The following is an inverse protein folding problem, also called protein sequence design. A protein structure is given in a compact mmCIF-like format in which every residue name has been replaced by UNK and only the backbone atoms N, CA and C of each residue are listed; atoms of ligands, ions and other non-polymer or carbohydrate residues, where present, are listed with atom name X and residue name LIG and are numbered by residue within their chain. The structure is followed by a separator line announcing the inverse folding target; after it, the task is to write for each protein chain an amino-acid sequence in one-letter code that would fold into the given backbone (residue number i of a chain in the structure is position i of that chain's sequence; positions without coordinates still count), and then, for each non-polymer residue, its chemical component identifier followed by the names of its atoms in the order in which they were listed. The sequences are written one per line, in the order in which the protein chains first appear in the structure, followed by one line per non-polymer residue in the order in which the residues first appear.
data_IF_889056559910
#
_entry.id   IF_889056559910
#
_cell.length_a   1.000
_cell.length_b   1.000
_cell.length_c   1.000
_cell.angle_alpha   90.00
_cell.angle_beta   90.00
_cell.angle_gamma   90.00
#
_symmetry.space_group_name_H-M   'P 1'
#
loop_
_entity.id
_entity.type
_entity.pdbx_description
1 polymer ?
#
# COMPACT_ATOMS: atom_id res chain seq x y z
N UNK A 1 40.74 6.56 15.57
CA UNK A 1 41.86 5.18 15.92
C UNK A 1 40.92 4.51 17.26
N UNK A 2 40.65 3.54 17.16
CA UNK A 2 39.57 2.89 18.23
C UNK A 2 40.24 2.78 19.77
N UNK A 3 39.60 3.48 20.54
CA UNK A 3 39.80 2.58 22.01
C UNK A 3 39.88 1.91 22.74
N UNK A 4 40.89 0.83 22.83
CA UNK A 4 40.82 -0.30 23.09
C UNK A 4 40.75 -0.38 25.06
N UNK A 5 40.02 -0.60 25.65
CA UNK A 5 40.47 -1.09 26.60
C UNK A 5 40.69 -2.58 27.14
N UNK A 6 41.34 -2.97 27.99
CA UNK A 6 41.83 -4.58 28.57
C UNK A 6 40.85 -5.08 30.15
N UNK A 7 39.97 -5.88 29.78
CA UNK A 7 39.38 -6.29 31.02
C UNK A 7 38.90 -8.00 30.73
N UNK A 8 40.08 -8.66 30.72
CA UNK A 8 39.75 -10.16 30.72
C UNK A 8 40.12 -10.67 29.36
N UNK A 9 40.69 -11.32 28.97
CA UNK A 9 41.32 -12.06 27.10
C UNK A 9 40.38 -11.87 26.49
N UNK A 10 39.04 -10.76 26.26
CA UNK A 10 38.26 -10.81 25.28
C UNK A 10 38.69 -9.14 24.85
N UNK A 11 39.14 -8.83 23.92
CA UNK A 11 39.43 -7.37 23.33
C UNK A 11 37.86 -7.76 22.56
N UNK A 12 37.29 -6.31 24.08
CA UNK A 12 35.95 -6.06 23.50
C UNK A 12 36.05 -4.57 22.90
N UNK A 13 35.37 -4.17 21.41
CA UNK A 13 35.17 -2.87 21.23
C UNK A 13 34.10 -2.46 21.36
N UNK A 14 34.49 -1.28 22.37
CA UNK A 14 33.58 -0.17 22.71
C UNK A 14 33.03 0.46 21.61
N UNK A 15 31.77 0.39 21.18
CA UNK A 15 30.89 1.18 19.89
C UNK A 15 30.65 2.33 20.01
N UNK A 16 31.32 3.68 19.39
CA UNK A 16 31.77 5.19 19.77
C UNK A 16 30.22 5.52 20.34
N UNK A 17 30.11 6.62 21.14
CA UNK A 17 28.62 7.06 21.10
C UNK A 17 28.74 8.10 20.41
N UNK A 18 26.84 8.82 20.38
CA UNK A 18 26.88 9.64 19.15
C UNK A 18 27.73 10.98 19.15
N UNK A 19 27.99 11.36 19.78
CA UNK A 19 28.97 12.57 20.36
C UNK A 19 30.32 12.39 19.99
N UNK A 20 30.75 11.27 20.21
CA UNK A 20 32.57 10.79 19.70
C UNK A 20 32.38 10.62 17.85
N UNK A 21 31.25 10.33 17.61
CA UNK A 21 31.53 10.31 15.96
C UNK A 21 32.06 11.93 15.33
N UNK A 22 32.50 11.72 14.42
CA UNK A 22 32.87 13.02 13.61
C UNK A 22 30.92 13.72 13.10
N UNK A 23 30.96 14.90 13.20
CA UNK A 23 29.75 15.23 12.63
C UNK A 23 29.43 15.19 11.48
N UNK A 24 29.86 14.90 10.12
CA UNK A 24 29.34 14.30 9.20
C UNK A 24 28.90 13.15 9.68
N UNK A 25 29.27 11.80 10.27
CA UNK A 25 29.30 10.42 9.98
C UNK A 25 28.20 10.34 11.47
N UNK A 26 27.36 11.41 11.53
CA UNK A 26 25.87 11.61 12.41
C UNK A 26 24.76 11.17 11.55
N UNK A 27 23.90 10.18 11.83
CA UNK A 27 23.21 9.81 10.94
C UNK A 27 21.86 10.95 10.70
N UNK A 28 21.69 12.14 11.68
CA UNK A 28 20.86 13.30 10.82
C UNK A 28 21.61 14.32 9.85
N UNK A 29 22.88 14.97 10.26
CA UNK A 29 23.80 15.07 9.66
C UNK A 29 23.96 14.60 8.00
N UNK A 30 24.29 13.42 8.10
CA UNK A 30 24.53 12.02 6.65
C UNK A 30 23.19 12.36 5.73
N UNK A 31 22.01 12.50 6.40
CA UNK A 31 20.70 12.50 6.08
C UNK A 31 20.41 13.96 5.06
N UNK A 32 20.88 15.38 6.05
CA UNK A 32 21.17 16.23 5.27
C UNK A 32 21.75 16.36 4.23
N UNK A 33 22.82 15.97 4.41
CA UNK A 33 23.84 16.28 3.47
C UNK A 33 23.81 15.11 2.17
N UNK A 34 23.33 13.69 2.29
CA UNK A 34 23.50 12.92 1.47
C UNK A 34 22.38 12.15 0.84
N UNK A 35 20.95 12.63 1.58
CA UNK A 35 19.77 11.97 1.34
C UNK A 35 19.87 10.59 2.35
N UNK A 36 18.57 9.99 2.28
CA UNK A 36 18.15 8.96 2.84
C UNK A 36 18.23 7.58 2.23
N UNK A 37 18.56 7.62 1.21
CA UNK A 37 19.07 6.42 0.05
C UNK A 37 20.33 6.62 0.68
N UNK A 38 21.05 7.06 1.20
CA UNK A 38 22.67 6.93 1.89
C UNK A 38 22.72 6.25 3.17
N UNK A 39 21.61 6.16 3.57
CA UNK A 39 21.72 5.85 4.93
C UNK A 39 21.93 4.54 5.51
N UNK A 40 22.68 3.85 5.86
CA UNK A 40 22.26 1.87 6.40
C UNK A 40 20.64 2.15 7.36
N UNK A 41 20.44 0.98 7.07
CA UNK A 41 19.21 0.52 7.63
C UNK A 41 19.38 0.68 9.42
N UNK A 42 20.61 0.73 10.43
CA UNK A 42 20.92 0.99 11.39
C UNK A 42 20.63 2.44 11.71
N UNK A 43 21.72 2.93 10.53
CA UNK A 43 21.31 4.90 11.04
C UNK A 43 19.56 5.36 10.72
N UNK A 44 19.29 4.69 9.60
CA UNK A 44 17.53 5.54 9.51
C UNK A 44 16.36 4.59 10.91
N UNK A 45 17.15 3.71 11.18
CA UNK A 45 16.00 3.09 12.36
C UNK A 45 17.12 4.30 13.97
N UNK A 46 18.25 4.66 13.55
CA UNK A 46 18.25 5.49 14.53
C UNK A 46 18.02 6.73 14.66
N UNK A 47 17.26 7.46 13.21
CA UNK A 47 17.00 8.18 13.19
C UNK A 47 15.32 8.65 13.65
N UNK A 48 14.90 7.56 13.89
CA UNK A 48 13.20 7.06 14.08
C UNK A 48 13.40 6.71 16.04
N UNK A 49 14.32 6.33 16.54
CA UNK A 49 15.09 5.99 17.83
C UNK A 49 15.32 7.31 18.77
N UNK A 50 15.65 8.02 17.83
CA UNK A 50 16.34 9.47 18.85
C UNK A 50 17.24 9.71 19.41
N UNK A 51 17.35 8.70 20.73
CA UNK A 51 18.24 8.36 21.32
C UNK A 51 18.70 7.35 21.76
N UNK A 52 19.54 6.37 22.38
CA UNK A 52 20.50 5.41 22.81
C UNK A 52 19.89 5.11 24.06
N UNK A 53 20.83 4.60 25.02
CA UNK A 53 20.74 4.78 26.21
C UNK A 53 22.19 5.64 26.80
N UNK A 54 22.27 5.35 28.38
CA UNK A 54 23.73 5.96 29.22
C UNK A 54 25.10 4.94 28.26
N UNK A 55 24.70 3.95 27.83
CA UNK A 55 25.55 3.05 27.07
C UNK A 55 25.79 2.65 26.00
N UNK A 56 24.93 2.97 24.74
CA UNK A 56 24.87 2.32 23.52
C UNK A 56 24.37 4.02 23.09
N UNK A 57 25.07 4.23 21.60
CA UNK A 57 24.73 5.00 20.78
C UNK A 57 23.12 5.03 19.95
N UNK A 58 22.15 5.51 19.79
CA UNK A 58 21.08 5.22 18.82
C UNK A 58 21.19 4.12 17.64
N UNK A 59 22.63 4.69 17.13
CA UNK A 59 22.86 3.36 15.88
C UNK A 59 23.17 2.23 16.67
N UNK A 60 23.91 2.27 17.82
CA UNK A 60 24.52 0.52 18.21
C UNK A 60 23.31 -0.01 19.15
N UNK A 61 22.21 1.09 18.99
CA UNK A 61 20.61 0.15 19.27
C UNK A 61 19.63 0.11 18.67
N UNK A 62 20.16 0.61 17.33
CA UNK A 62 19.55 0.12 16.23
C UNK A 62 20.16 -1.42 15.39
N UNK A 63 21.26 -1.40 15.64
CA UNK A 63 21.98 -2.59 15.38
C UNK A 63 22.05 -3.83 16.28
N UNK A 64 21.05 -3.44 17.67
CA UNK A 64 20.93 -4.44 18.60
C UNK A 64 19.57 -5.05 18.17
N UNK A 65 18.65 -3.92 17.18
CA UNK A 65 17.34 -4.84 16.82
C UNK A 65 17.50 -5.13 15.63
N UNK A 66 18.44 -4.73 14.92
CA UNK A 66 18.76 -5.40 13.59
C UNK A 66 19.01 -7.08 13.89
N UNK A 67 20.14 -7.34 15.18
CA UNK A 67 20.35 -8.55 15.05
C UNK A 67 20.09 -9.78 16.07
N UNK A 68 18.56 -9.19 16.11
CA UNK A 68 18.09 -10.60 16.98
C UNK A 68 17.56 -11.19 16.22
N UNK A 69 17.61 -12.29 16.77
CA UNK A 69 17.51 -13.69 15.86
C UNK A 69 16.05 -13.68 15.99
N UNK A 70 14.71 -13.55 15.09
CA UNK A 70 13.92 -14.05 15.14
C UNK A 70 12.95 -14.05 13.55
N UNK A 71 14.16 -14.54 12.94
CA UNK A 71 13.75 -14.91 11.23
C UNK A 71 14.15 -14.00 10.51
N UNK A 72 13.38 -13.99 9.50
CA UNK A 72 14.03 -12.86 8.42
C UNK A 72 15.58 -12.46 8.14
N UNK A 73 15.67 -11.20 6.97
CA UNK A 73 17.15 -10.54 7.10
C UNK A 73 16.62 -8.97 6.77
N UNK A 74 17.75 -8.35 7.74
CA UNK A 74 17.46 -6.58 7.85
C UNK A 74 16.35 -6.05 8.15
N UNK A 75 15.82 -5.54 7.73
CA UNK A 75 15.04 -4.47 7.72
C UNK A 75 13.74 -5.30 7.82
N UNK A 76 13.59 -6.68 7.40
CA UNK A 76 12.23 -7.67 7.37
C UNK A 76 12.24 -7.78 8.42
N UNK A 77 13.32 -8.64 9.55
CA UNK A 77 13.23 -8.79 10.99
C UNK A 77 11.87 -7.88 11.66
N UNK A 78 12.04 -6.42 11.25
CA UNK A 78 11.22 -5.64 11.98
C UNK A 78 9.67 -5.86 12.07
N UNK A 79 9.25 -5.83 10.75
CA UNK A 79 7.66 -7.08 10.55
C UNK A 79 7.36 -8.36 11.24
N UNK A 80 8.17 -9.15 11.40
CA UNK A 80 8.20 -10.01 12.70
C UNK A 80 8.09 -9.89 14.07
N UNK A 81 8.71 -8.42 14.38
CA UNK A 81 8.68 -8.39 15.82
C UNK A 81 7.07 -7.98 16.80
N UNK A 82 7.63 -8.04 17.52
CA UNK A 82 6.32 -8.13 18.33
C UNK A 82 6.86 -7.15 19.29
N UNK A 83 5.66 -6.31 20.09
CA UNK A 83 5.75 -4.61 21.04
C UNK A 83 6.92 -5.72 22.40
N UNK A 84 6.47 -7.08 22.80
CA UNK A 84 7.22 -7.85 24.00
C UNK A 84 9.17 -7.80 23.21
N UNK A 85 9.05 -8.24 21.86
CA UNK A 85 9.97 -8.37 21.27
C UNK A 85 11.34 -7.27 21.81
N UNK A 86 10.37 -6.39 20.86
CA UNK A 86 11.52 -4.98 21.01
C UNK A 86 11.59 -4.56 22.59
N UNK A 87 10.79 -4.79 23.14
CA UNK A 87 10.87 -4.35 24.77
C UNK A 87 11.76 -4.90 25.22
N UNK A 88 12.38 -6.42 24.86
CA UNK A 88 13.14 -7.01 25.92
C UNK A 88 14.75 -6.43 25.39
N UNK A 89 14.96 -5.83 24.30
CA UNK A 89 16.08 -5.19 24.05
C UNK A 89 16.55 -3.85 25.44
N UNK A 90 17.43 -3.94 25.84
CA UNK A 90 18.10 -2.64 26.86
C UNK A 90 17.40 -1.22 26.40
N UNK A 91 17.09 -0.85 27.12
CA UNK A 91 17.26 0.95 26.08
C UNK A 91 15.62 1.08 25.42
N UNK A 92 14.87 -0.20 24.73
CA UNK A 92 13.50 -0.03 24.06
C UNK A 92 12.32 -0.14 25.12
N UNK A 93 11.99 0.89 25.29
CA UNK A 93 11.15 1.22 26.11
C UNK A 93 9.60 1.37 25.36
N UNK A 94 8.40 1.71 25.99
CA UNK A 94 7.03 1.21 25.47
C UNK A 94 7.03 2.20 24.37
N UNK A 95 7.71 3.61 23.92
CA UNK A 95 7.79 4.71 23.50
C UNK A 95 8.80 4.39 22.25
N UNK A 96 9.44 4.41 22.21
CA UNK A 96 10.50 3.42 21.14
C UNK A 96 9.83 2.26 20.03
N UNK A 97 9.49 1.44 20.89
CA UNK A 97 8.81 0.05 20.70
C UNK A 97 7.62 0.49 19.68
N UNK A 98 6.65 1.47 20.19
CA UNK A 98 5.27 1.76 19.25
C UNK A 98 6.00 2.73 18.20
N UNK A 99 7.00 3.84 18.10
CA UNK A 99 7.65 4.81 17.15
C UNK A 99 8.32 3.36 16.33
N UNK A 100 8.34 1.92 16.26
CA UNK A 100 8.86 1.23 15.13
C UNK A 100 7.54 0.65 14.87
N UNK A 101 6.71 0.04 15.78
CA UNK A 101 5.59 -0.59 15.14
C UNK A 101 4.47 0.33 14.36
N UNK A 102 4.95 1.43 14.44
CA UNK A 102 3.73 2.66 13.73
C UNK A 102 4.66 2.95 12.26
N UNK A 103 5.80 2.80 12.18
CA UNK A 103 6.42 3.29 11.01
C UNK A 103 6.22 1.72 10.51
N UNK A 104 6.75 0.60 10.88
CA UNK A 104 6.20 -0.97 10.21
C UNK A 104 4.67 -0.64 9.24
N UNK A 105 3.60 -0.39 10.42
CA UNK A 105 2.15 -0.34 9.65
C UNK A 105 2.30 0.91 8.67
N UNK A 106 2.99 2.10 8.79
CA UNK A 106 2.75 2.77 7.69
C UNK A 106 3.50 2.12 6.44
N UNK A 107 4.47 1.57 6.67
CA UNK A 107 5.58 1.12 5.66
C UNK A 107 4.52 -0.20 4.53
N UNK A 108 4.10 -0.71 5.54
CA UNK A 108 2.84 -2.04 5.26
C UNK A 108 1.39 -1.36 4.39
N UNK A 109 1.08 0.07 5.06
CA UNK A 109 0.37 0.47 4.08
C UNK A 109 0.71 1.24 2.70
N UNK A 110 1.51 2.26 2.90
CA UNK A 110 2.67 2.57 1.89
C UNK A 110 2.57 1.54 0.53
N UNK A 111 3.00 0.03 1.06
CA UNK A 111 3.39 -0.85 0.21
C UNK A 111 2.02 -1.26 -0.76
N UNK A 112 0.82 -1.78 0.24
CA UNK A 112 -0.17 -1.63 -0.47
C UNK A 112 -0.86 -1.04 -1.44
N UNK A 113 -0.67 -0.26 -0.84
CA UNK A 113 -1.18 1.53 -2.14
C UNK A 113 -0.41 1.54 -3.49
N UNK A 114 0.98 1.51 -2.88
CA UNK A 114 1.99 0.86 -4.52
C UNK A 114 1.18 -0.34 -4.81
N UNK A 115 1.20 -1.53 -4.68
CA UNK A 115 1.02 -2.80 -5.14
C UNK A 115 -0.51 -2.55 -6.00
N UNK A 116 -1.49 -1.85 -5.32
CA UNK A 116 -2.65 -1.47 -5.93
C UNK A 116 -2.55 -0.39 -7.73
N UNK A 117 -1.51 0.62 -7.38
CA UNK A 117 -1.15 1.43 -7.92
C UNK A 117 -0.68 0.53 -8.98
N UNK A 118 0.07 -0.94 -9.24
CA UNK A 118 1.24 -1.24 -9.86
C UNK A 118 0.27 -2.47 -10.76
N UNK A 119 -1.29 -2.79 -10.32
CA UNK A 119 -2.15 -3.64 -11.03
C UNK A 119 -2.64 -3.37 -12.57
N UNK A 120 -2.06 -3.98 -13.34
CA UNK A 120 -2.30 -3.55 -14.79
C UNK A 120 -3.20 -5.03 -14.64
N UNK A 121 -4.26 -4.41 -15.27
CA UNK A 121 -5.57 -5.05 -15.80
C UNK A 121 -5.63 -5.58 -17.32
N UNK A 122 -4.82 -7.21 -17.52
CA UNK A 122 -4.49 -7.78 -18.55
C UNK A 122 -5.70 -8.28 -19.30
N UNK A 123 -7.11 -8.47 -17.89
CA UNK A 123 -8.18 -9.55 -18.69
C UNK A 123 -9.08 -8.79 -17.37
N UNK A 124 -10.44 -9.20 -18.08
CA UNK A 124 -11.61 -9.33 -17.56
C UNK A 124 -11.45 -10.28 -16.19
N UNK A 125 -10.92 -11.13 -16.40
CA UNK A 125 -10.65 -12.14 -15.57
C UNK A 125 -9.34 -12.03 -14.59
N UNK A 126 -8.41 -11.41 -14.51
CA UNK A 126 -7.70 -10.76 -13.48
C UNK A 126 -8.43 -9.41 -12.92
N UNK A 127 -9.32 -8.70 -13.00
CA UNK A 127 -9.93 -7.84 -12.39
C UNK A 127 -11.13 -8.72 -11.33
N UNK A 128 -11.97 -9.04 -11.80
CA UNK A 128 -12.75 -10.00 -10.88
C UNK A 128 -12.23 -10.93 -10.11
N UNK A 129 -11.11 -11.71 -10.44
CA UNK A 129 -10.48 -12.27 -9.23
C UNK A 129 -9.92 -11.03 -8.24
N UNK A 130 -9.23 -10.24 -8.55
CA UNK A 130 -8.65 -9.08 -7.94
C UNK A 130 -9.73 -8.55 -6.64
N UNK A 131 -11.25 -8.48 -7.30
CA UNK A 131 -12.44 -7.60 -6.70
C UNK A 131 -13.15 -9.02 -6.11
N UNK A 132 -13.18 -9.96 -6.40
CA UNK A 132 -14.03 -11.20 -5.54
C UNK A 132 -14.32 -11.14 -4.32
N UNK A 133 -12.96 -11.11 -3.70
CA UNK A 133 -12.55 -11.63 -2.13
C UNK A 133 -13.07 -10.37 -1.71
N UNK A 134 -13.29 -8.94 -1.92
CA UNK A 134 -13.64 -7.66 -1.63
C UNK A 134 -15.32 -8.06 -1.83
N UNK A 135 -15.68 -8.48 -2.50
CA UNK A 135 -17.11 -8.05 -2.78
C UNK A 135 -18.27 -9.21 -2.35
N UNK A 136 -17.27 -10.16 -2.24
CA UNK A 136 -17.84 -11.74 -1.44
C UNK A 136 -18.57 -11.25 0.17
N UNK A 137 -17.61 -9.74 0.47
CA UNK A 137 -18.14 -9.61 2.34
C UNK A 137 -19.54 -8.51 1.97
N UNK A 138 -19.74 -8.38 0.64
CA UNK A 138 -20.91 -6.79 0.52
C UNK A 138 -22.23 -7.76 0.39
N UNK A 139 -23.12 -7.31 1.04
CA UNK A 139 -24.64 -7.73 1.54
C UNK A 139 -25.25 -7.27 0.18
N UNK A 140 -25.24 -6.25 -0.04
CA UNK A 140 -25.97 -5.20 -0.90
C UNK A 140 -24.54 -5.47 -2.24
N UNK A 141 -25.58 -4.19 -3.51
CA UNK A 141 -24.87 -4.34 -4.81
C UNK A 141 -23.66 -3.17 -4.37
N UNK A 142 -22.98 -2.76 -4.86
CA UNK A 142 -21.59 -1.85 -4.67
C UNK A 142 -21.30 -1.78 -6.41
N UNK A 143 -21.49 -0.63 -6.92
CA UNK A 143 -21.03 -0.29 -8.30
C UNK A 143 -19.76 0.65 -8.10
N UNK A 144 -18.22 0.07 -8.59
CA UNK A 144 -17.30 0.63 -8.35
C UNK A 144 -16.67 0.70 -9.74
N UNK A 145 -16.08 2.02 -9.96
CA UNK A 145 -14.97 2.76 -10.94
C UNK A 145 -13.90 1.95 -10.80
N UNK A 146 -13.30 1.95 -11.71
CA UNK A 146 -11.47 1.81 -11.47
C UNK A 146 -10.92 3.05 -12.60
N UNK A 147 -10.23 3.37 -12.23
CA UNK A 147 -9.57 4.63 -12.99
C UNK A 147 -8.38 4.73 -13.81
N UNK A 148 -7.91 4.62 -14.84
CA UNK A 148 -6.67 3.95 -15.85
C UNK A 148 -5.94 4.64 -16.46
N UNK A 149 -4.88 4.62 -16.43
CA UNK A 149 -4.36 5.54 -17.32
C UNK A 149 -3.93 4.81 -18.94
N UNK A 150 -3.28 5.84 -19.49
CA UNK A 150 -2.45 5.15 -21.17
C UNK A 150 -2.01 3.67 -20.87
N UNK A 151 -1.43 3.32 -20.06
CA UNK A 151 -1.00 1.94 -20.15
C UNK A 151 -2.12 0.69 -19.33
N UNK A 152 -3.14 0.83 -19.29
CA UNK A 152 -4.44 0.30 -18.16
C UNK A 152 -3.67 -0.05 -16.80
N UNK A 153 -3.02 0.84 -16.30
CA UNK A 153 -2.75 0.83 -15.00
C UNK A 153 -3.74 1.64 -14.08
N UNK A 154 -4.07 0.51 -12.92
CA UNK A 154 -5.16 1.10 -12.24
C UNK A 154 -4.22 2.67 -11.62
N UNK A 155 -4.64 3.45 -11.68
CA UNK A 155 -4.75 5.01 -11.18
C UNK A 155 -5.59 5.49 -9.12
N UNK A 156 -6.66 4.69 -9.52
CA UNK A 156 -7.48 5.02 -8.63
C UNK A 156 -9.06 4.01 -8.53
N UNK A 157 -9.64 4.18 -7.44
CA UNK A 157 -11.04 3.43 -7.49
C UNK A 157 -12.21 4.27 -6.72
N UNK A 158 -13.21 4.15 -7.24
CA UNK A 158 -14.43 5.38 -6.59
C UNK A 158 -15.34 4.26 -6.41
N UNK A 159 -16.31 4.12 -5.31
CA UNK A 159 -17.48 4.11 -5.05
C UNK A 159 -18.31 4.90 -5.37
N UNK A 160 -19.48 4.57 -6.36
CA UNK A 160 -20.11 4.99 -7.06
C UNK A 160 -22.14 4.90 -6.68
N UNK A 161 -22.21 3.83 -5.94
CA UNK A 161 -23.25 3.92 -5.41
C UNK A 161 -23.35 2.56 -4.96
N UNK A 162 -24.30 2.26 -3.63
CA UNK A 162 -24.14 1.57 -2.86
C UNK A 162 -26.23 0.50 -2.21
N UNK A 163 -26.15 0.01 -2.69
CA UNK A 163 -27.96 -1.00 -3.08
C UNK A 163 -28.50 -0.71 -4.53
N UNK A 164 -29.04 -1.61 -4.38
CA UNK A 164 -30.44 -1.78 -5.60
C UNK A 164 -31.18 0.24 -6.20
N UNK A 165 -31.15 0.41 -4.85
CA UNK A 165 -32.11 1.85 -5.19
C UNK A 165 -31.28 2.74 -6.19
N UNK A 166 -30.16 2.74 -6.02
CA UNK A 166 -28.73 3.78 -5.95
C UNK A 166 -27.95 3.47 -7.34
N UNK A 167 -28.19 2.43 -7.82
CA UNK A 167 -27.59 1.90 -8.80
C UNK A 167 -27.70 2.73 -10.47
N UNK A 168 -29.51 3.33 -10.03
CA UNK A 168 -29.94 3.68 -11.20
C UNK A 168 -29.99 5.17 -11.02
N UNK A 169 -28.85 5.74 -10.45
CA UNK A 169 -28.58 7.23 -9.64
C UNK A 169 -27.22 7.54 -10.20
N UNK A 170 -26.32 6.28 -10.93
CA UNK A 170 -25.22 6.80 -10.99
C UNK A 170 -24.84 7.46 -12.32
N UNK A 171 -24.69 9.05 -12.38
CA UNK A 171 -24.81 10.06 -13.37
C UNK A 171 -23.53 9.89 -14.15
N UNK A 172 -23.37 9.86 -15.85
CA UNK A 172 -22.35 10.09 -16.11
C UNK A 172 -21.12 11.33 -15.61
N UNK A 173 -22.01 11.94 -15.12
CA UNK A 173 -21.45 13.55 -14.62
C UNK A 173 -20.30 13.48 -13.49
N UNK A 174 -21.09 12.33 -12.54
CA UNK A 174 -20.28 12.20 -11.75
C UNK A 174 -18.87 11.65 -11.46
N UNK A 175 -19.61 10.41 -12.69
CA UNK A 175 -18.32 9.30 -13.26
C UNK A 175 -16.99 10.11 -13.98
N UNK A 176 -17.75 11.04 -14.69
CA UNK A 176 -16.48 11.73 -15.86
C UNK A 176 -15.70 12.77 -15.17
N UNK A 177 -16.72 13.28 -13.83
CA UNK A 177 -16.10 14.69 -13.17
C UNK A 177 -14.94 14.18 -12.39
N UNK A 178 -14.91 13.13 -11.85
CA UNK A 178 -13.85 12.26 -11.09
C UNK A 178 -12.60 11.75 -12.00
N UNK A 179 -12.73 10.86 -12.80
CA UNK A 179 -12.06 9.92 -14.16
C UNK A 179 -10.98 12.13 -14.87
N UNK A 180 -11.95 12.71 -14.98
CA UNK A 180 -11.02 14.08 -15.57
C UNK A 180 -10.32 15.09 -14.25
N UNK A 181 -10.69 14.85 -12.93
CA UNK A 181 -10.19 15.48 -12.22
C UNK A 181 -8.98 14.51 -11.88
N UNK A 182 -8.70 13.32 -11.92
CA UNK A 182 -7.60 12.07 -11.44
C UNK A 182 -6.85 12.20 -13.12
N UNK A 183 -7.57 13.08 -14.12
CA UNK A 183 -6.65 12.67 -15.43
C UNK A 183 -6.83 11.03 -15.89
N UNK A 184 -7.87 10.35 -15.74
CA UNK A 184 -7.90 9.03 -15.96
C UNK A 184 -8.26 9.17 -17.85
N UNK A 185 -7.85 7.81 -18.52
CA UNK A 185 -7.86 7.89 -19.76
C UNK A 185 -8.97 7.07 -20.20
N UNK A 186 -9.23 6.21 -19.23
CA UNK A 186 -10.41 4.89 -18.94
C UNK A 186 -10.82 4.45 -17.72
N UNK A 187 -12.07 3.89 -18.15
CA UNK A 187 -12.22 3.37 -16.87
C UNK A 187 -12.93 2.48 -16.88
N UNK A 188 -13.54 1.68 -15.96
CA UNK A 188 -13.91 0.05 -16.00
C UNK A 188 -15.02 0.55 -14.88
N UNK A 189 -15.94 -0.21 -15.30
CA UNK A 189 -17.39 -0.58 -13.93
C UNK A 189 -17.06 -2.03 -13.71
N UNK A 190 -17.04 -2.09 -12.33
CA UNK A 190 -17.31 -3.63 -11.71
C UNK A 190 -18.42 -3.19 -10.36
N UNK A 191 -19.19 -4.34 -10.53
CA UNK A 191 -20.38 -4.51 -9.55
C UNK A 191 -20.51 -5.92 -9.45
N UNK A 192 -20.69 -5.78 -8.32
CA UNK A 192 -21.33 -7.36 -7.45
C UNK A 192 -22.80 -7.66 -7.53
N UNK A 193 -23.30 -8.73 -7.66
CA UNK A 193 -24.36 -9.27 -7.76
C UNK A 193 -24.61 -10.40 -6.13
N UNK A 194 -24.99 -9.71 -5.41
CA UNK A 194 -25.09 -10.52 -3.64
C UNK A 194 -25.66 -12.15 -4.08
N UNK A 195 -27.12 -12.10 -4.73
CA UNK A 195 -26.87 -13.27 -5.38
C UNK A 195 -26.26 -14.33 -5.92
N UNK A 196 -25.22 -14.28 -6.61
CA UNK A 196 -24.41 -14.88 -6.98
C UNK A 196 -24.86 -15.14 -8.65
N UNK A 197 -25.84 -14.55 -8.94
CA UNK A 197 -26.18 -14.83 -10.42
C UNK A 197 -25.43 -13.35 -11.48
N UNK A 198 -24.38 -13.75 -11.93
CA UNK A 198 -23.95 -12.63 -12.85
C UNK A 198 -24.89 -12.15 -14.05
N UNK A 199 -26.05 -12.19 -14.79
CA UNK A 199 -26.67 -12.15 -15.47
C UNK A 199 -26.87 -10.02 -15.57
N UNK A 200 -26.78 -9.58 -16.56
CA UNK A 200 -27.02 -8.27 -16.37
C UNK A 200 -28.32 -8.09 -16.47
N UNK A 201 -28.70 -7.01 -15.32
CA UNK A 201 -30.45 -6.75 -15.24
C UNK A 201 -30.04 -5.34 -16.30
N UNK A 202 -31.48 -5.00 -16.95
CA UNK A 202 -32.15 -4.07 -17.98
C UNK A 202 -31.28 -2.94 -17.17
N UNK A 203 -31.57 -2.35 -15.99
CA UNK A 203 -30.43 -1.22 -15.32
C UNK A 203 -28.97 -1.37 -15.97
N UNK A 204 -28.08 -2.12 -15.62
CA UNK A 204 -26.81 -2.66 -15.89
C UNK A 204 -26.68 -1.94 -16.92
N UNK A 205 -27.34 -2.74 -18.30
CA UNK A 205 -27.16 -2.39 -19.25
C UNK A 205 -27.13 -1.42 -20.16
N UNK A 206 -28.46 -0.49 -19.14
CA UNK A 206 -28.76 0.83 -19.96
C UNK A 206 -27.37 2.21 -18.77
N UNK A 207 -26.83 1.25 -17.80
CA UNK A 207 -26.13 2.31 -17.40
C UNK A 207 -24.98 2.47 -18.29
N UNK A 208 -24.43 0.99 -18.47
CA UNK A 208 -23.27 1.06 -19.14
C UNK A 208 -23.38 1.69 -20.72
N UNK A 209 -24.31 1.51 -21.03
CA UNK A 209 -24.56 2.34 -22.50
C UNK A 209 -24.35 3.84 -22.61
N UNK A 210 -24.77 4.63 -21.07
CA UNK A 210 -24.98 5.96 -21.00
C UNK A 210 -24.06 6.40 -20.94
N UNK A 211 -23.00 5.26 -19.69
CA UNK A 211 -21.37 5.95 -19.54
C UNK A 211 -20.53 5.56 -20.94
N UNK A 212 -20.52 4.58 -21.64
CA UNK A 212 -20.03 4.27 -22.46
C UNK A 212 -19.96 5.16 -23.90
N UNK A 213 -21.38 5.98 -23.89
CA UNK A 213 -21.29 7.03 -24.93
C UNK A 213 -21.15 8.28 -24.21
N UNK A 214 -21.74 8.58 -22.83
CA UNK A 214 -20.83 9.78 -22.75
C UNK A 214 -19.01 9.88 -22.83
N UNK A 215 -18.36 8.68 -22.20
CA UNK A 215 -17.01 8.37 -22.55
C UNK A 215 -16.28 8.79 -23.92
N UNK A 216 -17.08 8.51 -25.09
CA UNK A 216 -16.78 8.66 -26.45
C UNK A 216 -16.58 10.00 -26.61
N UNK A 217 -17.91 11.22 -25.69
CA UNK A 217 -18.15 12.34 -26.28
C UNK A 217 -16.40 13.07 -25.72
N UNK A 218 -16.14 12.44 -24.19
CA UNK A 218 -15.09 13.22 -23.61
C UNK A 218 -13.86 12.95 -24.04
N UNK A 219 -13.56 11.71 -24.72
CA UNK A 219 -12.10 11.23 -24.74
C UNK A 219 -11.96 10.07 -23.58
N UNK A 220 -13.14 9.95 -22.74
CA UNK A 220 -12.51 8.64 -21.94
C UNK A 220 -13.11 7.74 -21.88
N UNK A 221 -12.33 6.30 -22.46
CA UNK A 221 -13.30 5.52 -22.65
C UNK A 221 -13.87 4.47 -21.43
N UNK A 222 -14.98 3.64 -21.86
CA UNK A 222 -15.62 2.25 -21.07
C UNK A 222 -14.90 1.87 -21.44
N UNK A 223 -13.76 0.89 -20.75
CA UNK A 223 -13.25 -0.32 -21.63
C UNK A 223 -13.37 -1.48 -21.09
N UNK A 224 -14.61 -1.76 -20.00
CA UNK A 224 -15.57 -3.13 -20.03
C UNK A 224 -16.59 -2.69 -18.80
N UNK A 225 -17.36 -3.31 -18.34
CA UNK A 225 -18.33 -3.44 -17.03
C UNK A 225 -18.75 -4.70 -16.72
N UNK A 226 -17.85 -5.34 -15.66
CA UNK A 226 -17.18 -6.53 -15.46
C UNK A 226 -18.88 -6.95 -13.61
N UNK A 227 -19.42 -7.83 -13.75
CA UNK A 227 -20.53 -8.38 -12.66
C UNK A 227 -19.87 -9.33 -12.28
N UNK A 228 -19.62 -9.21 -10.79
CA UNK A 228 -18.94 -10.69 -10.20
C UNK A 228 -20.16 -11.03 -9.27
N UNK A 229 -19.82 -12.07 -9.17
CA UNK A 229 -20.76 -13.02 -8.73
C UNK A 229 -20.30 -13.98 -7.77
N UNK A 230 -20.66 -15.25 -7.45
CA UNK A 230 -19.90 -16.09 -6.28
C UNK A 230 -19.40 -16.64 -6.93
N UNK A 231 -17.96 -16.84 -7.31
CA UNK A 231 -16.94 -17.69 -7.57
C UNK A 231 -16.70 -17.49 -9.25
N UNK A 232 -17.71 -16.85 -9.64
CA UNK A 232 -17.74 -16.50 -11.13
C UNK A 232 -17.66 -15.13 -11.58
N UNK A 233 -17.65 -14.53 -12.53
CA UNK A 233 -17.38 -12.97 -13.29
C UNK A 233 -18.50 -13.22 -14.74
N UNK A 234 -18.99 -11.72 -15.33
CA UNK A 234 -18.97 -11.80 -16.53
C UNK A 234 -18.49 -10.16 -17.48
N UNK A 235 -18.06 -10.63 -18.28
CA UNK A 235 -17.52 -8.84 -18.73
C UNK A 235 -18.98 -8.81 -19.90
N UNK A 236 -18.93 -7.64 -20.24
CA UNK A 236 -20.10 -7.40 -21.05
C UNK A 236 -19.17 -6.87 -21.98
N UNK A 237 -17.90 -6.38 -22.43
CA UNK A 237 -17.00 -6.38 -23.48
C UNK A 237 -16.95 -7.86 -24.16
N UNK A 238 -16.41 -8.87 -23.45
CA UNK A 238 -16.83 -10.41 -23.78
C UNK A 238 -17.67 -10.68 -24.28
N UNK A 239 -19.14 -10.40 -23.66
CA UNK A 239 -20.42 -10.72 -24.17
C UNK A 239 -20.60 -9.99 -25.43
N UNK A 240 -19.99 -9.04 -26.14
CA UNK A 240 -20.25 -8.09 -27.20
C UNK A 240 -21.53 -6.72 -27.19
N UNK A 241 -20.88 -6.65 -25.90
CA UNK A 241 -22.51 -5.34 -25.10
C UNK A 241 -22.06 -4.31 -25.11
N UNK A 242 -20.69 -4.36 -25.58
CA UNK A 242 -19.29 -2.98 -25.36
C UNK A 242 -18.93 -3.20 -26.79
N UNK A 243 -18.13 -2.00 -27.54
CA UNK A 243 -16.84 -2.47 -28.68
C UNK A 243 -16.00 -1.88 -27.93
#
# INVERSE_FOLDING_TARGET
MPFLFKKGDTMMYKKPMMNELPEQERPREKLERLGAERLTDAELLALILRTGTDHLSAVSLAEEILALDIGGHGLEKIYHMSKTDLMSIRGIGHVKAAQILAICELSIRLSKIKARERIAFHSPDSIARYYMNEFQSYRQEHLMMLLLDAKNQLMGERLISKGTANASMAEPRDIFSEALRMGALSVILIHNHPSGDVTPSSADLHITQRIYEAGELLGIHLIDHIIVGQGNYKSLKEEGLID
#
